data_IF_402121123400
#
_entry.id   IF_402121123400
#
_cell.length_a   1.000
_cell.length_b   1.000
_cell.length_c   1.000
_cell.angle_alpha   90.00
_cell.angle_beta   90.00
_cell.angle_gamma   90.00
#
_symmetry.space_group_name_H-M   'P 1'
#
loop_
_entity.id
_entity.type
_entity.pdbx_description
1 polymer ?
#
# COMPACT_ATOMS: atom_id res chain seq x y z
N UNK A 1 15.09 -15.71 15.68
CA UNK A 1 14.08 -14.63 16.54
C UNK A 1 13.87 -13.69 15.33
N UNK A 2 14.83 -13.56 13.85
CA UNK A 2 14.37 -12.19 13.27
C UNK A 2 13.54 -12.80 12.12
N UNK A 3 12.73 -14.40 12.35
CA UNK A 3 11.90 -14.53 11.29
C UNK A 3 10.70 -13.90 11.46
N UNK A 4 10.49 -13.39 13.01
CA UNK A 4 9.28 -12.50 13.30
C UNK A 4 9.43 -10.79 13.12
N UNK A 5 10.55 -10.46 13.02
CA UNK A 5 10.57 -8.90 12.74
C UNK A 5 9.86 -8.52 11.67
N UNK A 6 9.97 -9.12 10.48
CA UNK A 6 8.93 -8.76 9.26
C UNK A 6 6.94 -8.69 9.72
N UNK A 7 7.14 -9.93 10.19
CA UNK A 7 5.40 -10.02 10.62
C UNK A 7 5.17 -8.89 11.38
N UNK A 8 5.82 -8.66 12.75
CA UNK A 8 5.60 -7.57 13.87
C UNK A 8 5.58 -6.18 12.80
N UNK A 9 6.63 -5.71 12.07
CA UNK A 9 6.67 -4.90 11.38
C UNK A 9 5.33 -4.19 10.76
N UNK A 10 5.34 -5.10 9.81
CA UNK A 10 4.09 -5.09 9.34
C UNK A 10 2.79 -5.07 10.07
N UNK A 11 2.77 -5.71 10.67
CA UNK A 11 1.36 -5.51 11.87
C UNK A 11 1.68 -4.34 12.69
N UNK A 12 2.64 -3.52 12.96
CA UNK A 12 2.82 -1.99 13.85
C UNK A 12 2.21 -1.61 12.17
N UNK A 13 3.14 -1.21 11.18
CA UNK A 13 2.32 -0.75 10.27
C UNK A 13 0.45 -0.43 10.14
N UNK A 14 0.39 -1.88 10.03
CA UNK A 14 -1.09 -1.81 9.96
C UNK A 14 -2.06 -0.64 10.60
N UNK A 15 -1.35 -1.37 12.55
CA UNK A 15 -1.89 -1.06 13.41
C UNK A 15 -2.14 0.82 13.33
N UNK A 16 -0.45 0.95 13.07
CA UNK A 16 -0.49 2.77 12.77
C UNK A 16 -1.22 3.31 12.24
N UNK A 17 -1.41 2.27 11.02
CA UNK A 17 -2.55 3.06 9.53
C UNK A 17 -4.23 3.41 10.01
N UNK A 18 -4.27 2.26 10.80
CA UNK A 18 -5.57 2.44 11.41
C UNK A 18 -5.87 3.39 12.66
N UNK A 19 -5.23 4.01 13.33
CA UNK A 19 -5.02 4.69 14.19
C UNK A 19 -4.82 6.19 13.50
N UNK A 20 -3.76 6.25 12.14
CA UNK A 20 -3.89 7.50 11.54
C UNK A 20 -5.86 7.95 10.75
N UNK A 21 -6.40 6.78 10.00
CA UNK A 21 -7.68 6.89 9.26
C UNK A 21 -8.16 7.57 10.85
N UNK A 22 -8.06 6.96 11.95
CA UNK A 22 -8.95 7.09 12.80
C UNK A 22 -8.99 8.90 13.74
N UNK A 23 -7.64 9.14 13.51
CA UNK A 23 -7.37 10.48 14.29
C UNK A 23 -7.11 11.32 13.57
N UNK A 24 -6.60 11.67 12.61
CA UNK A 24 -6.25 12.41 11.93
C UNK A 24 -7.32 13.22 10.58
N UNK A 25 -8.22 14.39 11.23
CA UNK A 25 -8.96 15.08 10.72
C UNK A 25 -8.33 16.47 10.40
N UNK A 26 -7.35 16.03 9.15
CA UNK A 26 -6.16 17.30 8.68
C UNK A 26 -7.03 18.78 8.56
N UNK A 27 -6.42 19.39 9.73
CA UNK A 27 -6.77 20.75 9.71
C UNK A 27 -6.96 21.81 9.01
N UNK A 28 -6.12 21.20 6.90
CA UNK A 28 -5.90 21.80 6.55
C UNK A 28 -6.68 21.25 4.98
N UNK A 29 -7.17 20.14 5.59
CA UNK A 29 -8.36 19.47 4.59
C UNK A 29 -9.27 20.30 3.87
N UNK A 30 -9.68 20.65 2.85
CA UNK A 30 -11.47 21.02 2.90
C UNK A 30 -12.00 20.26 3.25
N UNK A 31 -13.40 20.77 3.56
CA UNK A 31 -14.29 19.97 4.30
C UNK A 31 -14.94 18.60 4.20
N UNK A 32 -15.25 18.63 2.77
CA UNK A 32 -15.29 17.42 2.37
C UNK A 32 -14.25 16.47 1.24
N UNK A 33 -12.61 16.61 1.97
CA UNK A 33 -11.81 15.82 1.50
C UNK A 33 -11.48 14.68 2.28
N UNK A 34 -11.43 13.28 1.52
CA UNK A 34 -11.00 11.95 2.21
C UNK A 34 -9.89 11.77 2.20
N UNK A 35 -8.95 11.35 3.25
CA UNK A 35 -7.38 11.14 3.19
C UNK A 35 -7.18 9.35 3.49
N UNK A 36 -6.79 8.55 2.58
CA UNK A 36 -6.76 7.37 2.59
C UNK A 36 -5.05 6.63 2.83
N UNK A 37 -5.02 6.77 4.40
CA UNK A 37 -3.71 6.12 4.34
C UNK A 37 -3.68 4.91 3.80
N UNK A 38 -2.23 4.33 2.99
CA UNK A 38 -1.89 2.82 2.13
C UNK A 38 -0.73 2.26 3.09
N UNK A 39 -0.66 2.89 4.07
CA UNK A 39 1.06 2.28 4.73
C UNK A 39 1.68 0.63 4.62
N UNK A 40 0.30 0.05 4.68
CA UNK A 40 0.39 -1.40 4.37
C UNK A 40 1.00 -1.80 2.90
N UNK A 41 0.12 -1.31 1.88
CA UNK A 41 0.40 -1.41 0.61
C UNK A 41 1.86 -0.76 0.00
N UNK A 42 2.28 0.45 1.23
CA UNK A 42 3.53 0.73 0.44
C UNK A 42 4.55 -0.24 0.65
N UNK A 43 4.27 -0.53 2.30
CA UNK A 43 5.43 -1.65 2.96
C UNK A 43 5.48 -2.97 1.83
N UNK A 44 4.41 -3.60 1.56
CA UNK A 44 4.39 -4.99 0.75
C UNK A 44 5.32 -4.84 -0.58
N UNK A 45 5.25 -3.44 -1.37
CA UNK A 45 5.24 -3.37 -2.68
C UNK A 45 7.25 -3.12 -1.65
N UNK A 46 7.52 -2.95 -1.06
CA UNK A 46 9.11 -2.11 -0.56
C UNK A 46 9.49 -3.56 -0.09
N UNK A 47 8.79 -4.56 0.05
CA UNK A 47 9.01 -5.69 0.61
C UNK A 47 9.33 -6.47 -0.79
N UNK A 48 8.45 -6.60 -1.44
CA UNK A 48 8.42 -7.00 -2.79
C UNK A 48 9.72 -6.51 -3.99
N UNK A 49 10.33 -5.42 -3.78
CA UNK A 49 11.35 -4.62 -4.69
C UNK A 49 12.51 -5.01 -3.72
N UNK A 50 12.80 -4.54 -2.30
CA UNK A 50 14.29 -4.87 -1.76
C UNK A 50 13.97 -6.10 -1.28
N UNK A 51 13.67 -6.89 -0.81
CA UNK A 51 13.82 -7.65 -0.01
C UNK A 51 13.46 -9.03 -1.26
N UNK A 52 12.03 -9.98 -1.40
CA UNK A 52 11.73 -11.16 -2.15
C UNK A 52 10.15 -10.72 -2.51
N UNK A 53 9.94 -11.26 -4.07
CA UNK A 53 8.87 -11.06 -4.57
C UNK A 53 7.57 -11.86 -3.56
N UNK A 54 8.23 -13.21 -2.96
CA UNK A 54 7.39 -13.93 -2.92
C UNK A 54 6.96 -13.49 -1.12
N UNK A 55 7.62 -12.68 -0.42
CA UNK A 55 7.46 -12.02 1.09
C UNK A 55 6.42 -11.11 0.41
N UNK A 56 7.16 -10.23 -0.54
CA UNK A 56 5.60 -8.65 -0.97
C UNK A 56 4.69 -9.48 -1.15
N UNK A 57 4.50 -10.69 -1.50
CA UNK A 57 3.23 -10.87 -2.09
C UNK A 57 2.18 -11.71 -1.04
N UNK A 58 3.26 -12.77 -0.37
CA UNK A 58 2.72 -13.56 0.85
C UNK A 58 1.98 -12.42 1.86
N UNK A 59 2.68 -11.14 2.28
CA UNK A 59 2.63 -9.98 3.16
C UNK A 59 0.75 -9.38 2.62
N UNK A 60 1.18 -9.22 1.34
CA UNK A 60 0.43 -8.63 0.57
C UNK A 60 -1.42 -9.65 0.58
N UNK A 61 -1.12 -10.49 0.41
CA UNK A 61 -2.44 -11.80 0.53
C UNK A 61 -2.73 -11.90 2.48
N UNK A 62 -1.90 -11.99 3.19
CA UNK A 62 -2.56 -11.93 4.06
C UNK A 62 -2.71 -10.82 4.85
N UNK A 63 -2.49 -9.32 5.10
CA UNK A 63 -2.97 -7.90 5.13
C UNK A 63 -3.83 -7.70 4.41
N UNK A 64 -3.84 -8.22 3.08
CA UNK A 64 -5.01 -8.08 1.95
C UNK A 64 -6.26 -8.30 2.86
N UNK A 65 -6.65 -9.59 3.52
CA UNK A 65 -7.29 -10.50 4.22
C UNK A 65 -7.63 -9.75 5.35
N UNK A 66 -6.75 -9.21 5.73
CA UNK A 66 -6.82 -8.74 7.49
C UNK A 66 -7.81 -6.96 6.85
N UNK A 67 -7.29 -6.39 5.96
CA UNK A 67 -8.41 -5.67 5.53
C UNK A 67 -9.83 -5.70 5.19
N UNK A 68 -9.26 -6.85 4.63
CA UNK A 68 -11.00 -7.50 3.89
C UNK A 68 -12.07 -7.77 5.47
N UNK A 69 -11.39 -7.87 6.82
CA UNK A 69 -11.95 -8.32 7.24
C UNK A 69 -12.37 -7.09 8.22
N UNK A 70 -11.35 -6.60 8.37
CA UNK A 70 -11.85 -5.01 9.26
C UNK A 70 -12.57 -4.12 8.77
N UNK A 71 -12.36 -3.94 7.25
CA UNK A 71 -12.62 -2.74 6.84
C UNK A 71 -13.91 -2.81 6.03
N UNK A 72 -14.17 -3.79 5.33
CA UNK A 72 -15.14 -3.86 4.33
C UNK A 72 -15.86 -5.82 4.78
N UNK A 73 -17.28 -5.81 4.49
CA UNK A 73 -18.22 -6.91 4.28
C UNK A 73 -17.50 -7.97 3.18
N UNK A 74 -16.94 -7.25 2.48
CA UNK A 74 -16.69 -8.50 1.35
C UNK A 74 -14.88 -9.10 1.25
N UNK A 75 -14.76 -9.90 1.28
CA UNK A 75 -13.44 -10.64 1.53
C UNK A 75 -13.60 -11.11 0.09
N UNK A 76 -11.95 -10.66 -0.54
CA UNK A 76 -11.43 -10.57 -1.61
C UNK A 76 -11.00 -9.83 -2.45
N UNK A 77 -11.88 -8.74 -1.86
CA UNK A 77 -11.76 -7.11 -2.67
C UNK A 77 -9.99 -6.62 -2.46
N UNK A 78 -9.51 -6.10 -1.17
CA UNK A 78 -8.23 -6.17 -1.04
C UNK A 78 -7.06 -7.73 -0.88
N UNK A 79 -7.61 -8.33 -0.37
CA UNK A 79 -7.11 -10.02 -0.37
C UNK A 79 -5.97 -9.92 -1.75
N UNK A 80 -6.72 -9.97 -3.01
CA UNK A 80 -6.25 -10.21 -4.41
C UNK A 80 -5.65 -8.83 -4.98
N UNK A 81 -6.13 -7.96 -4.52
CA UNK A 81 -5.41 -6.63 -5.09
C UNK A 81 -3.85 -6.19 -4.71
N UNK A 82 -3.54 -6.47 -3.16
CA UNK A 82 -2.41 -6.34 -2.76
C UNK A 82 -1.70 -6.95 -3.36
N UNK A 83 -1.65 -8.42 -3.53
CA UNK A 83 -0.82 -9.58 -4.42
C UNK A 83 -0.52 -9.35 -5.46
N UNK A 84 -1.46 -8.93 -6.51
CA UNK A 84 -1.14 -8.71 -7.36
C UNK A 84 -0.40 -7.30 -8.10
N UNK A 85 -1.16 -6.43 -7.35
CA UNK A 85 -0.29 -4.75 -7.26
C UNK A 85 1.45 -5.71 -7.13
N UNK A 86 1.84 -6.26 -5.82
CA UNK A 86 2.86 -6.68 -5.72
C UNK A 86 3.41 -7.25 -6.72
N UNK A 87 2.62 -8.54 -7.29
CA UNK A 87 3.12 -9.13 -8.91
C UNK A 87 3.62 -8.05 -9.69
N UNK A 88 2.41 -7.86 -10.04
CA UNK A 88 2.79 -6.45 -10.92
C UNK A 88 3.89 -5.42 -10.74
N UNK A 89 4.25 -5.02 -9.68
CA UNK A 89 5.36 -4.16 -9.85
C UNK A 89 6.95 -5.28 -9.82
N UNK A 90 6.85 -6.22 -9.23
CA UNK A 90 7.90 -7.29 -9.03
C UNK A 90 8.10 -7.26 -10.72
N UNK A 91 7.17 -7.88 -11.40
CA UNK A 91 7.57 -8.05 -13.13
C UNK A 91 8.29 -6.46 -13.49
N UNK A 92 7.51 -5.34 -13.44
CA UNK A 92 7.71 -3.57 -13.62
C UNK A 92 9.32 -4.22 -12.92
N UNK A 93 9.68 -3.79 -11.81
CA UNK A 93 10.78 -3.68 -11.56
C UNK A 93 11.86 -4.57 -12.55
N UNK A 94 11.24 -5.43 -12.97
CA UNK A 94 12.56 -6.79 -13.85
C UNK A 94 12.82 -5.71 -15.33
N UNK A 95 11.46 -5.30 -15.56
CA UNK A 95 12.04 -4.04 -17.10
C UNK A 95 12.64 -3.24 -16.99
N UNK A 96 12.09 -2.17 -15.89
CA UNK A 96 12.58 -0.81 -15.53
C UNK A 96 14.34 -0.44 -14.59
N UNK A 97 15.26 -1.63 -14.57
CA UNK A 97 16.32 -1.38 -14.02
C UNK A 97 16.27 -0.50 -12.62
N UNK A 98 16.11 -0.97 -11.34
CA UNK A 98 15.53 -0.46 -9.64
C UNK A 98 16.78 0.98 -9.62
N UNK A 99 15.60 1.82 -10.00
CA UNK A 99 16.25 3.48 -9.19
C UNK A 99 15.06 3.57 -8.40
N UNK A 100 15.14 4.05 -7.17
CA UNK A 100 14.32 4.43 -6.54
C UNK A 100 13.27 5.82 -6.66
N UNK A 101 13.65 6.19 -7.28
CA UNK A 101 12.38 7.02 -8.24
C UNK A 101 11.17 6.21 -8.73
N UNK A 102 11.89 5.26 -9.90
CA UNK A 102 11.19 4.16 -10.19
C UNK A 102 10.35 3.44 -9.44
N UNK A 103 10.82 2.78 -8.39
CA UNK A 103 9.63 2.48 -6.89
C UNK A 103 8.67 3.25 -6.74
N UNK A 104 9.14 4.60 -6.24
CA UNK A 104 8.31 5.66 -5.62
C UNK A 104 7.10 5.72 -6.71
N UNK A 105 7.68 6.01 -8.39
CA UNK A 105 6.94 6.02 -9.19
C UNK A 105 5.81 4.62 -9.92
N UNK A 106 6.11 3.51 -9.39
CA UNK A 106 5.47 1.97 -9.16
C UNK A 106 4.50 2.23 -8.20
N UNK A 107 5.37 2.79 -6.66
CA UNK A 107 4.10 2.75 -5.51
C UNK A 107 3.06 3.44 -5.59
N UNK A 108 3.16 4.35 -6.13
CA UNK A 108 1.95 6.01 -6.18
C UNK A 108 1.23 5.05 -7.35
N UNK A 109 1.51 4.73 -8.60
CA UNK A 109 0.74 3.62 -10.02
C UNK A 109 -0.02 3.11 -9.41
N UNK A 110 0.39 2.03 -8.18
CA UNK A 110 -0.13 0.62 -7.57
C UNK A 110 -1.58 1.60 -6.94
N UNK A 111 -1.22 2.89 -5.99
CA UNK A 111 -2.06 3.33 -5.28
C UNK A 111 -3.51 3.75 -6.29
N UNK A 112 -2.89 4.25 -7.10
CA UNK A 112 -4.14 4.57 -8.07
C UNK A 112 -4.57 3.79 -8.71
N UNK A 113 -4.22 2.88 -8.68
CA UNK A 113 -4.89 1.78 -9.68
C UNK A 113 -5.76 0.82 -8.68
N UNK A 114 -5.26 0.85 -7.10
CA UNK A 114 -6.05 0.31 -5.95
C UNK A 114 -7.05 1.29 -5.97
N UNK A 115 -7.23 2.40 -5.92
CA UNK A 115 -7.97 3.16 -5.40
C UNK A 115 -9.28 3.17 -6.42
N UNK A 116 -9.19 3.29 -7.98
CA UNK A 116 -10.11 2.86 -8.99
C UNK A 116 -10.64 1.74 -8.91
N UNK A 117 -9.74 0.57 -8.89
CA UNK A 117 -10.13 -0.74 -8.52
C UNK A 117 -11.22 -0.80 -7.28
N UNK A 118 -11.04 -0.25 -5.75
CA UNK A 118 -12.06 -0.21 -4.98
C UNK A 118 -12.73 0.85 -5.11
N UNK A 119 -12.81 2.28 -6.15
CA UNK A 119 -14.25 2.60 -6.81
C UNK A 119 -15.18 2.04 -7.58
N UNK A 120 -14.17 1.26 -8.72
CA UNK A 120 -15.02 0.74 -9.81
C UNK A 120 -15.98 -0.45 -8.98
N UNK A 121 -15.14 -1.36 -8.22
CA UNK A 121 -16.22 -2.20 -6.92
C UNK A 121 -17.47 -1.39 -6.51
N UNK A 122 -17.21 -0.65 -5.85
CA UNK A 122 -17.85 -0.01 -4.47
C UNK A 122 -19.29 0.79 -5.44
N UNK A 123 -19.07 1.34 -6.77
CA UNK A 123 -20.13 1.41 -8.31
C UNK A 123 -20.58 0.29 -8.25
N UNK A 124 -20.36 -0.68 -8.89
CA UNK A 124 -21.14 -1.98 -9.39
C UNK A 124 -21.93 -2.27 -8.27
N UNK A 125 -21.54 -2.52 -7.10
CA UNK A 125 -22.47 -2.42 -6.07
C UNK A 125 -23.41 -2.15 -5.38
N UNK A 126 -23.05 -0.65 -6.09
CA UNK A 126 -24.23 0.40 -5.73
C UNK A 126 -23.95 1.04 -3.94
N UNK A 127 -22.67 0.46 -4.23
CA UNK A 127 -22.16 0.95 -2.01
C UNK A 127 -22.00 2.64 -2.13
N UNK A 128 -21.89 3.24 -3.36
CA UNK A 128 -21.29 4.38 -3.31
C UNK A 128 -22.45 5.05 -4.92
N UNK A 129 -22.68 6.44 -4.76
CA UNK A 129 -23.17 7.29 -5.27
C UNK A 129 -22.31 8.61 -6.23
N UNK A 130 -20.89 8.46 -5.84
CA UNK A 130 -19.90 9.55 -5.92
C UNK A 130 -19.68 9.52 -7.42
N UNK A 131 -19.23 10.69 -7.93
CA UNK A 131 -19.25 11.10 -9.16
C UNK A 131 -17.77 10.59 -9.74
N UNK A 132 -17.58 10.43 -10.67
CA UNK A 132 -16.07 10.07 -11.40
C UNK A 132 -14.95 11.39 -10.97
N UNK A 133 -15.93 13.00 -11.12
CA UNK A 133 -15.38 14.13 -10.76
C UNK A 133 -14.88 14.44 -9.05
N UNK A 134 -16.12 13.84 -8.68
CA UNK A 134 -16.21 14.41 -7.12
C UNK A 134 -14.94 12.80 -6.47
N UNK A 135 -15.41 11.54 -7.07
CA UNK A 135 -13.74 10.61 -6.89
C UNK A 135 -12.28 11.25 -6.65
N UNK A 136 -12.34 11.42 -8.05
CA UNK A 136 -11.03 12.13 -8.54
C UNK A 136 -10.49 13.32 -7.73
N UNK A 137 -11.42 14.15 -7.77
CA UNK A 137 -10.82 15.42 -6.71
C UNK A 137 -10.93 15.18 -4.73
N UNK A 138 -12.05 14.92 -4.66
CA UNK A 138 -12.21 15.25 -3.40
C UNK A 138 -11.52 13.32 -2.24
N UNK A 139 -10.94 12.65 -3.23
CA UNK A 139 -10.39 10.88 -2.61
C UNK A 139 -9.22 11.12 -3.10
N UNK A 140 -9.32 10.73 -4.28
CA UNK A 140 -8.01 10.39 -4.92
C UNK A 140 -7.25 10.92 -5.14
N UNK A 141 -6.79 12.69 -5.29
CA UNK A 141 -5.60 13.02 -5.07
C UNK A 141 -5.41 13.78 -3.94
N UNK A 142 -6.08 13.79 -2.94
CA UNK A 142 -5.70 13.45 -1.52
C UNK A 142 -5.24 12.29 -1.06
N UNK A 143 -5.62 11.39 -1.29
CA UNK A 143 -4.94 10.33 -0.87
C UNK A 143 -3.63 10.11 -1.31
N UNK A 144 -3.40 10.31 -2.98
CA UNK A 144 -2.09 9.90 -3.37
C UNK A 144 -0.82 10.76 -3.02
N UNK A 145 -1.44 11.86 -2.64
CA UNK A 145 -0.73 13.42 -2.37
C UNK A 145 -0.03 12.81 -0.85
N UNK A 146 -0.95 12.19 -0.06
CA UNK A 146 -0.75 12.11 1.26
C UNK A 146 0.25 10.99 1.25
N UNK A 147 -0.21 9.73 0.75
CA UNK A 147 0.86 8.22 0.21
C UNK A 147 2.03 8.70 -0.20
N UNK A 148 2.30 9.68 -1.13
CA UNK A 148 3.61 10.43 -1.90
C UNK A 148 4.34 10.80 -0.97
N UNK A 149 4.02 11.72 0.07
CA UNK A 149 4.98 11.94 1.34
C UNK A 149 5.30 10.69 1.95
N UNK A 150 4.25 10.07 2.25
CA UNK A 150 4.82 8.82 3.31
C UNK A 150 5.63 8.19 2.48
N UNK A 151 5.78 7.49 0.99
CA UNK A 151 6.52 6.77 0.42
C UNK A 151 7.61 7.01 0.41
N UNK A 152 7.74 8.44 -0.23
CA UNK A 152 9.28 9.22 -0.72
C UNK A 152 10.08 9.44 1.43
N UNK A 153 9.28 9.58 2.48
CA UNK A 153 9.80 9.07 3.80
C UNK A 153 10.74 8.12 4.57
N UNK A 154 9.76 7.01 3.57
CA UNK A 154 9.86 5.77 3.74
C UNK A 154 10.66 4.74 2.96
N UNK A 155 10.82 5.49 2.05
CA UNK A 155 11.67 4.82 0.65
C UNK A 155 13.14 4.48 1.26
N UNK A 156 13.76 5.52 1.41
CA UNK A 156 15.15 5.02 2.17
C UNK A 156 15.39 4.15 3.69
N UNK A 157 14.79 4.29 4.23
CA UNK A 157 14.74 4.04 5.84
C UNK A 157 14.88 2.05 5.93
N UNK A 158 13.47 2.33 4.63
CA UNK A 158 12.65 0.71 4.54
C UNK A 158 13.53 0.22 3.13
N UNK A 159 14.34 0.35 2.22
CA UNK A 159 15.12 0.54 1.58
C UNK A 159 16.92 -0.40 2.44
N UNK A 160 17.13 0.47 3.21
CA UNK A 160 18.29 0.52 4.67
C UNK A 160 18.40 -1.06 4.78
N UNK A 161 16.97 -1.13 5.72
CA UNK A 161 16.58 -1.88 6.90
C UNK A 161 16.43 -3.44 5.49
N UNK A 162 15.66 -3.44 4.68
CA UNK A 162 15.00 -4.59 3.97
C UNK A 162 16.58 -5.06 3.22
N UNK A 163 17.54 -4.74 2.75
CA UNK A 163 18.75 -4.90 1.87
C UNK A 163 19.84 -5.49 3.22
N UNK A 164 19.28 -4.90 4.25
CA UNK A 164 20.33 -5.44 5.18
C UNK A 164 19.54 -7.10 6.49
N UNK A 165 18.36 -7.40 5.97
CA UNK A 165 17.44 -8.53 6.34
C UNK A 165 18.39 -9.67 5.30
N UNK A 166 18.31 -8.91 3.39
CA UNK A 166 18.37 -9.88 2.69
C UNK A 166 20.04 -10.09 2.58
N UNK A 167 20.68 -9.61 3.06
CA UNK A 167 22.07 -10.00 2.86
C UNK A 167 22.66 -10.85 3.98
N UNK A 168 21.87 -10.94 5.54
CA UNK A 168 21.70 -11.62 6.41
C UNK A 168 21.09 -13.11 6.15
N UNK A 169 19.70 -13.23 5.40
CA UNK A 169 19.58 -14.46 4.72
C UNK A 169 19.95 -15.22 4.04
N UNK A 170 21.27 -14.37 2.92
CA UNK A 170 22.26 -15.10 1.96
C UNK A 170 23.01 -15.81 2.50
N UNK A 171 23.63 -15.22 3.61
CA UNK A 171 24.81 -16.45 4.40
C UNK A 171 25.03 -16.90 5.62
N UNK A 172 23.59 -17.08 5.08
CA UNK A 172 23.04 -18.48 6.36
C UNK A 172 22.03 -19.46 5.31
#
# INVERSE_FOLDING_TARGET
MRRFILPFLVLFIFISESIFSHLIHIPFALEDQVYIPRFVLITCLFLTVYLNRTHGMIFGLVFGLLYDIVYIEIIGIYLFAYAILAYLVSKAMKILHGNALIVLFLTILSIAILEFYVYGINYLIGSTKMTLYNFTTLRLLPTLALNSIVAILLIYPMKKFLTKIKLEESDD
#
